data_IF_875257935503
#
_entry.id   IF_875257935503
#
_cell.length_a   1.000
_cell.length_b   1.000
_cell.length_c   1.000
_cell.angle_alpha   90.00
_cell.angle_beta   90.00
_cell.angle_gamma   90.00
#
_symmetry.space_group_name_H-M   'P 1'
#
loop_
_entity.id
_entity.type
_entity.pdbx_description
1 polymer ?
#
# COMPACT_ATOMS: atom_id res chain seq x y z
N UNK A 1 -11.17 16.67 23.98
CA UNK A 1 -9.96 16.45 24.22
C UNK A 1 -10.16 15.30 23.95
N UNK A 2 -10.10 14.78 21.86
CA UNK A 2 -10.57 14.08 21.46
C UNK A 2 -9.61 13.88 19.82
N UNK A 3 -8.26 13.71 20.28
CA UNK A 3 -7.22 13.31 18.88
C UNK A 3 -6.33 12.40 19.48
N UNK A 4 -7.02 10.90 19.77
CA UNK A 4 -6.25 9.64 19.69
C UNK A 4 -7.22 8.65 19.17
N UNK A 5 -8.29 9.06 18.53
CA UNK A 5 -9.19 7.79 18.20
C UNK A 5 -8.98 6.96 16.83
N UNK A 6 -7.72 7.74 16.27
CA UNK A 6 -7.56 7.10 14.28
C UNK A 6 -6.79 6.46 14.80
N UNK A 7 -5.47 6.75 15.28
CA UNK A 7 -4.12 5.52 14.90
C UNK A 7 -4.17 4.76 15.39
N UNK A 8 -4.25 3.43 14.55
CA UNK A 8 -4.55 2.08 14.92
C UNK A 8 -3.39 1.18 14.04
N UNK A 9 -3.33 0.03 14.31
CA UNK A 9 -2.60 -0.80 12.86
C UNK A 9 -2.38 -0.64 11.52
N UNK A 10 -4.39 -0.68 11.09
CA UNK A 10 -4.59 0.31 9.88
C UNK A 10 -3.85 1.00 9.20
N UNK A 11 -2.96 2.07 10.40
CA UNK A 11 -2.58 3.22 9.82
C UNK A 11 -1.38 2.68 9.85
N UNK A 12 -0.55 2.18 10.35
CA UNK A 12 0.97 1.65 10.07
C UNK A 12 1.13 0.22 8.94
N UNK A 13 -0.29 -0.18 8.27
CA UNK A 13 0.00 -1.03 7.08
C UNK A 13 -0.25 0.07 5.75
N UNK A 14 -1.02 1.35 5.79
CA UNK A 14 -1.18 1.94 4.64
C UNK A 14 0.41 2.61 4.59
N UNK A 15 0.93 3.29 5.59
CA UNK A 15 2.42 3.65 5.23
C UNK A 15 3.08 2.75 4.86
N UNK A 16 3.37 1.42 5.37
CA UNK A 16 3.54 0.30 4.87
C UNK A 16 3.42 0.03 3.09
N UNK A 17 2.44 0.13 2.58
CA UNK A 17 2.04 0.00 1.43
C UNK A 17 2.61 1.14 0.71
N UNK A 18 2.56 2.51 1.37
CA UNK A 18 3.82 3.65 0.57
C UNK A 18 4.87 3.35 0.52
N UNK A 19 5.41 2.41 1.38
CA UNK A 19 7.14 2.62 1.21
C UNK A 19 7.48 1.14 0.28
N UNK A 20 6.58 0.44 0.66
CA UNK A 20 6.35 -0.68 -0.59
C UNK A 20 6.80 0.02 -1.88
N UNK A 21 5.56 0.67 -2.30
CA UNK A 21 5.46 1.01 -3.38
C UNK A 21 6.62 2.03 -3.65
N UNK A 22 6.98 3.02 -3.11
CA UNK A 22 8.39 3.78 -3.00
C UNK A 22 9.35 2.71 -3.54
N UNK A 23 9.26 1.61 -3.32
CA UNK A 23 10.55 0.84 -3.36
C UNK A 23 11.09 0.27 -4.40
N UNK A 24 9.21 -0.22 -4.98
CA UNK A 24 9.35 -0.79 -6.09
C UNK A 24 9.07 0.30 -7.26
N UNK A 25 9.44 1.59 -7.34
CA UNK A 25 9.13 2.67 -8.48
C UNK A 25 10.46 3.07 -8.38
N UNK A 26 11.03 3.49 -6.87
CA UNK A 26 12.53 4.11 -6.93
C UNK A 26 12.57 5.56 -7.07
N UNK A 27 10.86 6.58 -6.81
CA UNK A 27 10.72 7.81 -6.46
C UNK A 27 9.36 7.66 -5.06
N UNK A 28 9.85 8.79 -4.78
CA UNK A 28 9.17 9.21 -3.82
C UNK A 28 7.57 9.24 -4.19
N UNK A 29 6.63 8.64 -3.52
CA UNK A 29 5.08 8.54 -3.75
C UNK A 29 4.51 9.88 -3.93
N UNK A 30 4.70 10.48 -2.77
CA UNK A 30 4.17 11.76 -2.42
C UNK A 30 5.59 13.32 -2.11
N UNK A 31 5.95 13.89 -3.26
CA UNK A 31 6.40 14.46 -2.89
C UNK A 31 6.20 15.45 -1.94
N UNK A 32 6.93 16.60 -1.86
CA UNK A 32 6.74 17.94 -0.59
C UNK A 32 5.54 18.82 -1.07
N UNK A 33 3.89 18.61 -0.81
CA UNK A 33 3.45 18.88 -0.32
C UNK A 33 3.12 19.74 0.24
N UNK A 34 3.14 21.24 0.37
CA UNK A 34 3.04 21.66 1.85
C UNK A 34 2.26 22.23 2.89
N UNK A 35 1.21 21.37 2.35
CA UNK A 35 -0.15 21.58 2.86
C UNK A 35 -0.74 20.16 3.27
N UNK A 36 -1.26 19.49 4.65
CA UNK A 36 -1.90 18.66 5.18
C UNK A 36 -3.43 18.52 4.24
N UNK A 37 -4.01 19.22 3.60
CA UNK A 37 -5.80 19.14 3.00
C UNK A 37 -5.23 18.37 1.50
N UNK A 38 -3.86 18.74 1.51
CA UNK A 38 -3.17 18.44 -0.39
C UNK A 38 -2.81 16.80 0.03
N UNK A 39 -2.25 16.27 0.97
CA UNK A 39 -1.85 15.11 1.37
C UNK A 39 -2.88 14.10 1.24
N UNK A 40 -4.25 14.24 2.10
CA UNK A 40 -5.43 13.55 2.20
C UNK A 40 -6.29 13.68 0.91
N UNK A 41 -6.43 14.85 0.39
CA UNK A 41 -6.83 14.63 -1.29
C UNK A 41 -5.82 13.44 -2.06
N UNK A 42 -4.52 13.39 -2.34
CA UNK A 42 -4.05 12.63 -2.53
C UNK A 42 -4.20 11.34 -2.31
N UNK A 43 -4.37 10.70 -0.91
CA UNK A 43 -4.19 9.66 -0.40
C UNK A 43 -5.86 9.49 -0.94
N UNK A 44 -6.85 9.86 -1.35
CA UNK A 44 -8.15 9.76 -1.55
C UNK A 44 -8.33 9.56 -3.11
N UNK A 45 -7.62 9.95 -3.91
CA UNK A 45 -7.57 9.99 -5.54
C UNK A 45 -6.85 8.60 -5.75
N UNK A 46 -5.42 8.36 -5.06
CA UNK A 46 -4.50 6.75 -5.05
C UNK A 46 -6.03 6.06 -4.37
N UNK A 47 -6.63 5.89 -3.17
CA UNK A 47 -8.01 4.79 -3.25
C UNK A 47 -8.55 4.88 -4.95
N UNK A 48 -9.28 5.79 -5.03
CA UNK A 48 -10.32 5.88 -6.47
C UNK A 48 -9.57 5.12 -7.77
N UNK A 49 -7.95 5.40 -8.06
CA UNK A 49 -7.32 5.26 -8.83
C UNK A 49 -7.34 3.69 -9.16
N UNK A 50 -6.46 2.83 -7.33
CA UNK A 50 -6.84 1.89 -6.92
C UNK A 50 -7.54 0.97 -7.17
N UNK A 51 -9.22 1.42 -6.77
CA UNK A 51 -9.93 0.79 -6.75
C UNK A 51 -10.91 0.14 -8.44
N UNK A 52 -10.46 1.90 -9.01
CA UNK A 52 -10.88 1.85 -10.37
C UNK A 52 -10.81 1.08 -11.75
N UNK A 53 -9.32 0.31 -11.08
CA UNK A 53 -7.97 -0.08 -11.73
C UNK A 53 -7.67 -1.42 -11.86
N UNK A 54 -8.45 -1.82 -10.40
CA UNK A 54 -7.65 -3.01 -9.49
C UNK A 54 -6.42 -3.20 -9.24
N UNK A 55 -5.88 -2.30 -9.55
CA UNK A 55 -4.48 -1.66 -9.51
C UNK A 55 -3.92 -0.17 -9.75
N UNK A 56 -3.22 0.65 -9.60
CA UNK A 56 -2.94 1.56 -9.70
C UNK A 56 -2.21 1.40 -11.43
N UNK A 57 -2.30 2.07 -12.13
CA UNK A 57 -1.34 1.97 -13.46
C UNK A 57 -0.10 2.22 -13.04
N UNK A 58 0.63 2.72 -12.26
CA UNK A 58 2.01 2.86 -11.72
C UNK A 58 2.13 1.65 -11.19
N UNK A 59 1.58 0.82 -10.54
CA UNK A 59 2.04 -0.96 -10.57
C UNK A 59 1.58 -1.98 -11.70
N UNK A 60 1.09 -1.69 -12.49
CA UNK A 60 1.05 -2.90 -13.67
C UNK A 60 1.72 -2.47 -14.61
N UNK A 61 2.48 -1.03 -14.67
CA UNK A 61 3.44 -0.92 -15.44
C UNK A 61 4.77 -1.64 -14.99
N UNK A 62 4.77 -1.80 -13.52
CA UNK A 62 5.98 -2.87 -13.13
C UNK A 62 6.01 -4.50 -13.44
N UNK A 63 6.72 -4.68 -14.39
CA UNK A 63 6.99 -6.06 -14.89
C UNK A 63 7.63 -7.04 -14.00
N UNK A 64 8.54 -6.30 -12.65
CA UNK A 64 9.09 -7.09 -12.09
C UNK A 64 8.29 -7.16 -10.48
N UNK A 65 7.19 -6.57 -10.40
CA UNK A 65 5.88 -7.01 -9.56
C UNK A 65 5.77 -8.28 -9.67
N UNK A 66 5.40 -9.37 -8.74
CA UNK A 66 4.79 -10.40 -9.41
C UNK A 66 2.75 -10.26 -9.09
N UNK A 67 2.23 -11.19 -9.29
CA UNK A 67 0.90 -10.86 -9.19
C UNK A 67 0.69 -10.89 -7.55
N UNK A 68 1.47 -12.01 -6.99
CA UNK A 68 1.09 -12.08 -5.43
C UNK A 68 1.61 -10.65 -4.51
N UNK A 69 2.49 -10.04 -5.14
CA UNK A 69 3.01 -8.64 -4.59
C UNK A 69 2.11 -7.48 -4.96
N UNK A 70 1.16 -7.39 -6.05
CA UNK A 70 0.19 -6.51 -6.32
C UNK A 70 -0.45 -6.73 -5.25
N UNK A 71 -1.37 -7.66 -5.16
CA UNK A 71 -2.51 -8.30 -3.85
C UNK A 71 -1.88 -7.49 -2.84
N UNK A 72 -0.96 -7.64 -2.52
CA UNK A 72 -0.68 -7.22 -0.90
C UNK A 72 -0.70 -5.95 -0.92
N UNK A 73 0.19 -5.27 -1.60
CA UNK A 73 0.50 -3.86 -2.01
C UNK A 73 -0.90 -3.54 -1.76
N UNK A 74 -2.04 -3.75 -3.04
CA UNK A 74 -3.17 -3.28 -2.83
C UNK A 74 -4.17 -2.98 -1.68
N UNK A 75 -4.24 -4.45 -0.86
CA UNK A 75 -4.51 -4.51 0.81
C UNK A 75 -4.20 -3.66 1.14
N UNK A 76 -2.83 -3.49 1.42
CA UNK A 76 -2.04 -2.36 2.57
C UNK A 76 -2.58 -0.88 2.05
N UNK A 77 -3.03 -0.74 1.19
CA UNK A 77 -3.44 0.86 0.33
C UNK A 77 -4.80 0.57 0.20
N UNK A 78 -5.57 -0.24 0.77
CA UNK A 78 -7.01 0.04 1.22
C UNK A 78 -7.43 1.02 1.94
N UNK A 79 -8.50 1.84 1.30
CA UNK A 79 -9.26 3.12 2.13
C UNK A 79 -9.80 2.88 3.51
N UNK A 80 -10.27 1.86 3.30
CA UNK A 80 -11.09 1.72 4.59
C UNK A 80 -10.20 0.66 5.73
N UNK A 81 -10.01 1.73 6.19
CA UNK A 81 -9.08 0.56 7.64
C UNK A 81 -9.53 -1.24 8.37
N UNK A 82 -11.22 -0.76 7.94
CA UNK A 82 -11.47 -2.21 8.22
C UNK A 82 -11.41 -3.28 7.44
N UNK A 83 -11.39 -2.83 6.15
CA UNK A 83 -11.16 -3.73 4.85
C UNK A 83 -9.45 -3.65 4.65
N UNK A 84 -8.91 -3.39 5.46
CA UNK A 84 -7.47 -3.14 5.04
C UNK A 84 -6.57 -3.95 5.23
N UNK A 85 -5.81 -4.98 4.93
CA UNK A 85 -5.08 -5.91 5.29
C UNK A 85 -4.22 -5.99 6.56
N UNK A 86 -3.98 -6.59 7.20
CA UNK A 86 -3.38 -6.71 8.83
C UNK A 86 -2.18 -7.49 8.46
N UNK A 87 -0.76 -6.74 9.40
CA UNK A 87 0.67 -7.18 9.26
C UNK A 87 0.65 -8.90 9.33
N UNK A 88 -0.41 -9.67 10.32
CA UNK A 88 -0.36 -10.89 10.24
C UNK A 88 -1.17 -11.54 8.80
N UNK A 89 -1.88 -11.30 8.31
CA UNK A 89 -2.62 -12.12 6.92
C UNK A 89 -1.37 -11.46 5.96
N UNK A 90 -0.91 -10.06 5.84
CA UNK A 90 0.36 -10.05 4.74
C UNK A 90 1.64 -11.05 4.84
N UNK A 91 1.82 -11.33 6.28
CA UNK A 91 3.09 -12.52 6.64
C UNK A 91 2.57 -13.45 6.19
N UNK A 92 1.53 -14.59 6.27
CA UNK A 92 0.91 -15.35 5.59
C UNK A 92 0.51 -15.27 3.96
N UNK A 93 0.28 -14.52 3.25
CA UNK A 93 0.26 -14.30 2.13
C UNK A 93 1.19 -14.88 1.01
N UNK A 94 0.25 -15.70 0.10
CA UNK A 94 1.98 -15.79 -0.53
C UNK A 94 2.78 -15.72 -1.34
N UNK A 95 2.85 -13.67 -1.03
CA UNK A 95 3.87 -12.88 -1.72
C UNK A 95 4.77 -13.21 -0.67
N UNK A 96 4.81 -13.40 0.53
CA UNK A 96 6.06 -14.09 1.85
C UNK A 96 6.14 -15.67 1.75
N UNK A 97 5.67 -16.10 1.40
CA UNK A 97 5.05 -17.56 2.15
C UNK A 97 5.51 -18.35 0.81
N UNK A 98 4.90 -18.06 -0.51
CA UNK A 98 5.03 -18.70 -1.39
C UNK A 98 6.47 -18.45 -2.49
N UNK A 99 7.85 -18.62 -1.89
CA UNK A 99 8.73 -19.74 -2.63
C UNK A 99 10.11 -19.50 -1.63
N UNK A 100 10.41 -20.26 -0.93
CA UNK A 100 11.49 -20.66 -0.25
C UNK A 100 12.89 -20.33 -1.74
N UNK A 101 13.90 -18.65 -1.20
CA UNK A 101 14.52 -18.97 -1.85
C UNK A 101 15.54 -20.32 -2.26
N UNK A 102 15.63 -20.87 -3.50
CA UNK A 102 16.79 -21.63 -3.41
C UNK A 102 17.60 -20.99 -3.25
N UNK A 103 18.33 -21.12 -2.42
CA UNK A 103 19.67 -20.74 -1.95
C UNK A 103 20.77 -21.39 -3.06
N UNK A 104 21.04 -20.58 -3.97
CA UNK A 104 22.34 -20.86 -4.48
C UNK A 104 23.68 -20.80 -4.27
#
# INVERSE_FOLDING_TARGET
MADSEFYGPAVDMWALGCIMAEILVGWPLFDDVSSDEERIQEMSDMDHRIKSTGTCKLFDELPELSPAGREVLAGMLAFDPDERMTAAEALQHRWFTGDKPQRR
#
